data_IF_060187274158
#
_entry.id   IF_060187274158
#
_cell.length_a   1.000
_cell.length_b   1.000
_cell.length_c   1.000
_cell.angle_alpha   90.00
_cell.angle_beta   90.00
_cell.angle_gamma   90.00
#
_symmetry.space_group_name_H-M   'P 1'
#
loop_
_entity.id
_entity.type
_entity.pdbx_description
1 polymer ?
#
# COMPACT_ATOMS: atom_id res chain seq x y z
N UNK A 1 21.42 -56.91 -30.33
CA UNK A 1 21.32 -56.99 -29.07
C UNK A 1 20.52 -55.66 -28.62
N UNK A 2 19.42 -56.21 -28.45
CA UNK A 2 18.47 -57.27 -27.55
C UNK A 2 18.22 -56.49 -26.38
N UNK A 3 17.32 -55.56 -26.59
CA UNK A 3 16.11 -55.96 -25.11
C UNK A 3 16.03 -55.32 -24.34
N UNK A 4 14.81 -54.57 -24.09
CA UNK A 4 13.66 -55.20 -23.29
C UNK A 4 13.29 -54.04 -22.32
N UNK A 5 11.96 -53.15 -23.26
CA UNK A 5 10.54 -53.51 -22.13
C UNK A 5 10.18 -52.53 -21.17
N UNK A 6 9.23 -51.68 -21.37
CA UNK A 6 7.90 -51.80 -21.88
C UNK A 6 7.15 -50.51 -22.47
N UNK A 7 7.03 -50.04 -23.02
CA UNK A 7 5.22 -49.66 -23.18
C UNK A 7 4.50 -49.47 -21.97
N UNK A 8 4.08 -48.42 -22.06
CA UNK A 8 2.97 -47.55 -23.35
C UNK A 8 1.81 -47.94 -21.98
N UNK A 9 0.93 -47.25 -21.97
CA UNK A 9 -0.47 -47.23 -22.40
C UNK A 9 -1.73 -46.36 -21.45
N UNK A 10 -2.59 -45.73 -21.95
CA UNK A 10 -3.65 -45.67 -21.98
C UNK A 10 -4.00 -44.34 -21.10
N UNK A 11 -4.26 -43.45 -21.67
CA UNK A 11 -5.53 -42.28 -21.82
C UNK A 11 -6.79 -42.78 -20.35
N UNK A 12 -7.86 -41.98 -20.13
CA UNK A 12 -8.46 -40.98 -19.64
C UNK A 12 -9.44 -41.79 -19.10
N UNK A 13 -10.47 -42.37 -17.80
CA UNK A 13 -12.32 -41.76 -18.20
C UNK A 13 -12.43 -41.45 -16.50
N UNK A 14 -13.26 -41.17 -15.74
CA UNK A 14 -14.93 -40.87 -15.15
C UNK A 14 -14.56 -41.53 -14.20
N UNK A 15 -14.84 -40.48 -12.86
CA UNK A 15 -15.47 -40.97 -11.49
C UNK A 15 -16.26 -39.41 -11.00
N UNK A 16 -17.61 -39.20 -11.77
CA UNK A 16 -18.11 -38.61 -10.67
C UNK A 16 -19.14 -39.33 -9.82
N UNK A 17 -19.02 -38.83 -8.50
CA UNK A 17 -19.89 -39.03 -7.37
C UNK A 17 -20.44 -37.64 -7.11
N UNK A 18 -21.61 -37.02 -7.53
CA UNK A 18 -22.01 -36.02 -6.88
C UNK A 18 -22.55 -35.83 -5.30
N UNK A 19 -22.40 -35.57 -4.73
CA UNK A 19 -23.36 -35.03 -3.57
C UNK A 19 -23.98 -33.12 -4.12
N UNK A 20 -25.31 -33.71 -4.87
CA UNK A 20 -26.34 -32.67 -4.84
C UNK A 20 -26.58 -31.88 -3.77
N UNK A 21 -25.96 -31.40 -3.00
CA UNK A 21 -26.71 -30.53 -1.63
C UNK A 21 -27.96 -29.84 -2.26
N UNK A 22 -28.99 -30.02 -2.39
CA UNK A 22 -30.22 -29.33 -2.83
C UNK A 22 -29.78 -28.25 -2.07
N UNK A 23 -30.60 -26.62 -2.52
CA UNK A 23 -30.71 -25.64 -1.20
C UNK A 23 -32.44 -26.32 -0.76
N UNK A 24 -32.51 -26.31 0.20
CA UNK A 24 -33.56 -26.21 1.16
C UNK A 24 -34.13 -24.64 0.77
N UNK A 25 -35.32 -24.88 -0.11
CA UNK A 25 -35.98 -23.66 -0.03
C UNK A 25 -36.89 -23.60 1.40
N UNK A 26 -35.80 -23.33 2.08
CA UNK A 26 -36.84 -22.92 3.39
C UNK A 26 -37.52 -21.20 3.32
N UNK A 27 -38.43 -20.92 3.21
CA UNK A 27 -39.20 -19.61 2.75
C UNK A 27 -39.89 -19.43 4.51
N UNK A 28 -38.87 -18.96 5.61
CA UNK A 28 -39.22 -18.34 6.60
C UNK A 28 -39.10 -16.87 6.17
N UNK A 29 -40.29 -15.94 6.52
CA UNK A 29 -40.43 -15.22 6.58
C UNK A 29 -39.45 -14.48 7.75
N UNK A 30 -38.51 -14.07 7.78
CA UNK A 30 -37.79 -12.92 8.85
C UNK A 30 -37.67 -11.78 8.00
N UNK A 31 -39.01 -10.90 8.28
CA UNK A 31 -39.47 -9.59 8.47
C UNK A 31 -38.06 -9.20 8.12
N UNK A 32 -37.71 -8.46 6.93
CA UNK A 32 -36.83 -7.10 6.59
C UNK A 32 -36.92 -6.17 7.68
N UNK A 33 -38.10 -5.69 8.08
CA UNK A 33 -38.36 -4.63 8.84
C UNK A 33 -37.56 -4.77 10.33
N UNK A 34 -37.13 -5.67 10.30
CA UNK A 34 -35.70 -5.90 11.90
C UNK A 34 -34.57 -6.39 11.85
N UNK A 35 -34.05 -5.49 10.49
CA UNK A 35 -32.75 -4.79 10.81
C UNK A 35 -32.91 -3.75 11.83
N UNK A 36 -32.64 -3.72 12.67
CA UNK A 36 -33.19 -2.31 13.70
C UNK A 36 -31.94 -1.80 12.59
N UNK A 37 -32.44 -0.30 12.62
CA UNK A 37 -31.82 0.92 11.93
C UNK A 37 -30.15 0.66 12.94
N UNK A 38 -29.36 0.73 12.71
CA UNK A 38 -28.41 1.00 13.44
C UNK A 38 -28.20 2.22 13.47
N UNK A 39 -29.01 2.54 14.58
CA UNK A 39 -29.42 4.09 15.33
C UNK A 39 -28.22 4.15 15.43
N UNK A 40 -27.42 5.60 14.69
CA UNK A 40 -26.03 6.24 15.14
C UNK A 40 -25.98 6.32 16.73
N UNK A 41 -24.88 4.79 17.79
CA UNK A 41 -23.63 5.27 18.47
C UNK A 41 -23.14 5.58 17.51
N UNK A 42 -22.82 6.90 17.82
CA UNK A 42 -21.88 7.54 17.76
C UNK A 42 -20.67 6.69 18.84
N UNK A 43 -19.84 5.72 17.67
CA UNK A 43 -19.02 5.27 18.11
C UNK A 43 -17.75 5.78 18.71
N UNK A 44 -17.22 5.96 19.85
CA UNK A 44 -16.32 7.06 20.34
C UNK A 44 -15.04 6.68 19.69
N UNK A 45 -14.71 5.55 19.20
CA UNK A 45 -13.59 4.72 18.42
C UNK A 45 -13.73 5.19 17.25
N UNK A 46 -14.64 4.44 16.83
CA UNK A 46 -14.86 5.29 15.25
C UNK A 46 -14.48 6.60 15.05
N UNK A 47 -15.04 7.80 15.75
CA UNK A 47 -15.06 9.01 15.81
C UNK A 47 -13.61 9.36 16.29
N UNK A 48 -12.89 8.54 16.93
CA UNK A 48 -11.63 8.77 17.47
C UNK A 48 -10.60 8.24 16.26
N UNK A 49 -11.21 7.62 15.51
CA UNK A 49 -10.45 6.75 14.87
C UNK A 49 -10.07 7.71 13.22
N UNK A 50 -11.42 8.75 13.17
CA UNK A 50 -11.53 9.54 11.78
C UNK A 50 -10.79 10.97 12.16
N UNK A 51 -10.79 10.78 13.74
CA UNK A 51 -10.31 12.24 14.09
C UNK A 51 -8.18 12.19 14.51
N UNK A 52 -7.77 10.86 14.27
CA UNK A 52 -6.47 10.47 13.92
C UNK A 52 -6.23 10.36 12.32
N UNK A 53 -7.49 10.11 11.48
CA UNK A 53 -6.77 9.94 10.30
C UNK A 53 -6.54 11.37 9.89
N UNK A 54 -7.24 12.19 10.34
CA UNK A 54 -7.72 13.78 9.94
C UNK A 54 -6.16 14.73 10.41
N UNK A 55 -5.81 14.09 11.42
CA UNK A 55 -4.10 14.59 11.63
C UNK A 55 -3.28 13.95 11.05
N UNK A 56 -3.24 12.84 10.45
CA UNK A 56 -2.57 11.75 10.18
C UNK A 56 -2.18 12.65 8.73
N UNK A 57 -3.07 12.72 7.93
CA UNK A 57 -3.31 13.32 6.68
C UNK A 57 -2.83 15.02 6.89
N UNK A 58 -3.17 16.02 7.99
CA UNK A 58 -2.37 17.36 7.67
C UNK A 58 -0.79 17.27 7.89
N UNK A 59 -0.33 16.12 9.36
CA UNK A 59 0.71 15.78 9.35
C UNK A 59 1.67 15.55 8.37
N UNK A 60 1.13 14.98 7.13
CA UNK A 60 1.35 14.34 6.13
C UNK A 60 1.85 15.40 5.33
N UNK A 61 0.53 16.04 5.01
CA UNK A 61 0.87 17.51 4.32
C UNK A 61 2.08 18.39 4.64
N UNK A 62 1.97 19.01 5.78
CA UNK A 62 3.07 19.43 6.56
C UNK A 62 4.45 18.91 5.92
N UNK A 63 4.38 17.61 6.15
CA UNK A 63 5.80 17.05 5.66
C UNK A 63 5.99 17.22 4.64
N UNK A 64 4.96 16.90 3.85
CA UNK A 64 5.54 17.18 2.21
C UNK A 64 5.44 18.35 1.70
N UNK A 65 5.03 19.75 2.55
CA UNK A 65 5.21 21.40 2.49
C UNK A 65 6.94 21.30 2.54
N UNK A 66 7.56 20.85 4.21
CA UNK A 66 8.85 21.10 5.01
C UNK A 66 9.78 19.97 3.54
N UNK A 67 9.36 19.34 3.08
CA UNK A 67 10.45 18.29 2.44
C UNK A 67 10.31 18.93 0.79
N UNK A 68 9.56 20.05 0.35
CA UNK A 68 9.69 20.41 -0.38
C UNK A 68 10.09 21.71 -0.30
N UNK A 69 10.22 22.60 0.42
CA UNK A 69 10.91 23.76 0.41
C UNK A 69 12.61 23.10 1.26
N UNK A 70 12.89 22.35 1.58
CA UNK A 70 14.00 21.63 2.03
C UNK A 70 14.92 21.52 0.78
N UNK A 71 14.37 20.84 -0.38
CA UNK A 71 14.34 20.08 -1.27
C UNK A 71 15.14 21.80 -2.55
N UNK A 72 14.08 22.91 -2.77
CA UNK A 72 13.90 23.83 -3.06
C UNK A 72 15.58 24.55 -2.29
N UNK A 73 15.88 24.75 -1.64
CA UNK A 73 16.77 24.84 -0.84
C UNK A 73 17.96 24.59 -0.88
N UNK A 74 18.37 23.03 -1.07
CA UNK A 74 19.30 22.24 -1.19
C UNK A 74 19.92 22.72 -3.24
N UNK A 75 18.99 22.96 -3.73
CA UNK A 75 18.87 22.95 -5.00
C UNK A 75 19.18 24.32 -5.37
N UNK A 76 19.02 25.31 -4.62
CA UNK A 76 19.64 26.90 -4.71
C UNK A 76 20.86 27.19 -4.14
N UNK A 77 21.66 26.08 -2.83
CA UNK A 77 22.52 26.20 -2.63
C UNK A 77 23.58 25.51 -3.69
N UNK A 78 23.10 24.35 -4.01
CA UNK A 78 24.24 23.97 -5.04
C UNK A 78 23.80 24.63 -6.43
N UNK A 79 23.19 25.09 -6.74
CA UNK A 79 23.58 26.12 -7.88
C UNK A 79 24.04 27.56 -7.66
N UNK A 80 23.82 28.08 -6.45
CA UNK A 80 24.79 29.04 -6.12
C UNK A 80 26.31 28.98 -6.27
N UNK A 81 27.14 28.21 -5.47
CA UNK A 81 28.59 27.91 -5.42
C UNK A 81 28.59 25.99 -5.21
N UNK A 82 28.47 25.84 -6.52
CA UNK A 82 28.73 24.27 -6.80
C UNK A 82 30.30 23.55 -5.94
N UNK A 83 30.96 24.21 -6.09
CA UNK A 83 32.55 24.30 -5.59
C UNK A 83 32.25 24.39 -3.80
N UNK A 84 32.09 25.30 -3.22
CA UNK A 84 31.79 25.33 -1.80
C UNK A 84 30.65 23.52 -1.31
N UNK A 85 29.25 24.12 -2.06
CA UNK A 85 28.10 23.52 -1.19
C UNK A 85 28.79 21.84 -2.13
N UNK A 86 29.70 20.93 -1.72
CA UNK A 86 29.96 19.64 -1.84
C UNK A 86 28.68 19.04 -1.58
N UNK A 87 28.21 17.78 -1.88
CA UNK A 87 27.29 16.65 -1.69
C UNK A 87 27.19 16.62 0.03
N UNK A 88 28.73 16.05 -0.04
CA UNK A 88 28.96 15.97 1.83
C UNK A 88 28.55 17.30 3.07
N UNK A 89 29.35 18.10 2.22
CA UNK A 89 29.46 19.64 2.67
C UNK A 89 27.44 19.55 3.00
N UNK A 90 26.76 19.88 1.84
CA UNK A 90 25.14 19.71 2.37
C UNK A 90 24.52 18.79 2.69
N UNK A 91 25.48 17.03 3.02
CA UNK A 91 24.55 16.52 3.95
C UNK A 91 25.18 16.43 5.36
N UNK A 92 26.14 17.11 5.54
CA UNK A 92 26.41 17.70 7.32
C UNK A 92 25.92 18.92 7.53
N UNK A 93 25.50 19.59 6.55
CA UNK A 93 25.03 20.91 7.24
C UNK A 93 23.51 20.82 7.34
N UNK A 94 22.74 19.84 6.42
CA UNK A 94 21.37 19.51 6.35
C UNK A 94 21.06 18.40 7.87
N UNK A 95 21.92 17.40 7.80
CA UNK A 95 21.65 16.35 8.79
C UNK A 95 21.28 15.56 8.28
N UNK A 96 21.78 15.08 7.04
CA UNK A 96 20.87 14.08 5.66
C UNK A 96 22.12 13.48 5.32
N UNK A 97 21.44 12.32 4.88
CA UNK A 97 22.38 11.29 4.15
C UNK A 97 22.81 12.30 2.86
N UNK A 98 24.13 11.72 2.32
CA UNK A 98 24.50 12.64 0.85
C UNK A 98 24.06 12.17 0.12
N UNK A 99 23.12 10.47 0.06
CA UNK A 99 22.13 9.95 -1.24
C UNK A 99 20.96 10.64 -0.94
N UNK A 100 20.47 10.89 0.44
CA UNK A 100 19.45 11.91 -0.02
C UNK A 100 19.46 13.05 -1.31
N UNK A 101 20.54 13.85 -0.82
CA UNK A 101 21.13 15.25 -1.27
C UNK A 101 21.19 15.02 -3.13
N UNK A 102 21.90 13.64 -3.06
CA UNK A 102 21.77 13.19 -4.64
C UNK A 102 20.52 12.82 -5.12
N UNK A 103 19.67 12.38 -4.43
CA UNK A 103 18.44 12.13 -4.97
C UNK A 103 17.85 13.42 -5.48
N UNK A 104 17.52 14.27 -4.50
CA UNK A 104 16.94 15.83 -4.57
C UNK A 104 17.28 16.50 -5.63
N UNK A 105 18.80 16.90 -5.61
CA UNK A 105 19.84 17.31 -7.05
C UNK A 105 19.46 16.46 -8.22
N UNK A 106 18.99 15.60 -8.75
CA UNK A 106 18.67 15.05 -9.59
C UNK A 106 17.46 14.70 -9.94
N UNK A 107 16.17 15.24 -8.92
CA UNK A 107 14.69 15.47 -9.32
C UNK A 107 14.56 16.58 -9.63
N UNK A 108 15.20 17.75 -9.43
CA UNK A 108 15.63 18.97 -9.71
C UNK A 108 16.12 19.95 -10.98
N UNK A 109 17.18 18.61 -11.61
CA UNK A 109 17.09 18.78 -13.63
C UNK A 109 16.08 18.08 -14.26
#
# INVERSE_FOLDING_TARGET
MGSDGSRDDRRPARGGTGNGVAPRRGTRSADPLRAAPVRGVSDARAARARELHRQAAEADELAARCRAERDRLITGLRAEDPARWSYSALAAAVGCSRELIALVTRRSR
#
